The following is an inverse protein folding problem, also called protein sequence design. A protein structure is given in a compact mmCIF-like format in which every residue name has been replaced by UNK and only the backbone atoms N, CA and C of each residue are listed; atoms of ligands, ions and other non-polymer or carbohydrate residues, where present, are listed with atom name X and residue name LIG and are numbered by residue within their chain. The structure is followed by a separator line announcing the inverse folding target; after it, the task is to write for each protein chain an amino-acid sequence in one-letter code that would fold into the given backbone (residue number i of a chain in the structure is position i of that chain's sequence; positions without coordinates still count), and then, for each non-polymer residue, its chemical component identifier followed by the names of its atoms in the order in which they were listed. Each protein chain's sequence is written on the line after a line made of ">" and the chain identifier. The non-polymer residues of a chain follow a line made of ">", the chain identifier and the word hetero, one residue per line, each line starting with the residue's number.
data_IF_475914735857
#
_entry.id   IF_475914735857
#
_cell.length_a   1.000
_cell.length_b   1.000
_cell.length_c   1.000
_cell.angle_alpha   90.00
_cell.angle_beta   90.00
_cell.angle_gamma   90.00
#
_symmetry.space_group_name_H-M   'P 1'
#
loop_
_entity.id
_entity.type
_entity.pdbx_description
1 polymer ?
#
# COMPACT_ATOMS: atom_id res chain seq x y z
N UNK A 1 5.93 -13.27 17.51
CA UNK A 1 7.01 -13.21 16.89
C UNK A 1 6.98 -12.27 16.24
N UNK A 2 7.97 -11.25 16.49
CA UNK A 2 8.15 -9.99 15.49
C UNK A 2 8.54 -9.85 14.32
N UNK A 3 7.80 -9.98 13.28
CA UNK A 3 8.00 -10.11 11.87
C UNK A 3 8.36 -8.62 10.88
N UNK A 4 9.10 -8.62 10.98
CA UNK A 4 9.74 -7.17 10.02
C UNK A 4 9.33 -7.72 8.52
N UNK A 5 9.49 -6.30 8.13
CA UNK A 5 8.52 -5.91 6.55
C UNK A 5 9.68 -6.86 5.55
N UNK A 6 10.76 -6.82 5.79
CA UNK A 6 11.86 -7.49 4.74
C UNK A 6 11.55 -9.06 4.96
N UNK A 7 11.55 -9.33 5.91
CA UNK A 7 11.16 -10.74 6.37
C UNK A 7 9.51 -11.65 5.65
N UNK A 8 8.84 -10.81 5.67
CA UNK A 8 7.41 -10.92 5.47
C UNK A 8 7.23 -11.15 3.70
N UNK A 9 8.02 -9.99 3.61
CA UNK A 9 7.82 -9.82 2.13
C UNK A 9 8.68 -10.82 0.81
N UNK A 10 9.99 -11.54 2.03
CA UNK A 10 10.78 -12.29 0.84
C UNK A 10 10.15 -13.70 1.03
N UNK A 11 9.14 -13.52 2.47
CA UNK A 11 8.27 -15.33 2.81
C UNK A 11 6.94 -14.91 1.46
N UNK A 12 6.36 -14.27 1.37
CA UNK A 12 5.45 -13.86 0.61
C UNK A 12 6.01 -13.63 -0.99
N UNK A 13 7.05 -13.67 -1.12
CA UNK A 13 7.89 -13.62 -2.47
C UNK A 13 8.02 -15.02 -3.13
N UNK A 14 8.56 -15.47 -1.79
CA UNK A 14 9.11 -17.19 -2.39
C UNK A 14 7.81 -18.67 -2.05
N UNK A 15 6.66 -17.86 -1.13
CA UNK A 15 5.88 -18.83 -1.05
C UNK A 15 4.26 -18.77 -2.00
N UNK A 16 3.99 -17.38 -2.02
CA UNK A 16 2.59 -16.78 -2.38
C UNK A 16 2.87 -16.95 -3.87
N UNK A 17 3.78 -16.64 -4.54
CA UNK A 17 3.73 -15.65 -5.54
C UNK A 17 3.99 -16.54 -6.60
N UNK A 18 5.03 -17.59 -6.88
CA UNK A 18 5.70 -18.96 -7.35
C UNK A 18 3.86 -19.37 -7.63
N UNK A 19 3.00 -19.13 -6.61
CA UNK A 19 1.95 -20.16 -7.11
C UNK A 19 1.17 -19.33 -7.78
N UNK A 20 1.01 -18.06 -7.44
CA UNK A 20 0.04 -17.40 -8.42
C UNK A 20 0.49 -16.54 -9.75
N UNK A 21 1.65 -16.80 -10.24
CA UNK A 21 2.13 -16.01 -10.71
C UNK A 21 2.23 -17.54 -12.33
N UNK A 22 2.13 -18.57 -11.84
CA UNK A 22 2.60 -20.01 -12.78
C UNK A 22 1.53 -19.63 -13.75
N UNK A 23 2.41 -19.10 -15.00
CA UNK A 23 1.88 -19.21 -16.32
C UNK A 23 1.49 -17.75 -16.91
N UNK A 24 1.64 -17.03 -15.63
CA UNK A 24 0.84 -15.61 -15.69
C UNK A 24 1.34 -14.72 -16.93
N UNK A 25 2.35 -15.88 -18.24
CA UNK A 25 2.22 -14.57 -19.14
C UNK A 25 1.27 -15.22 -20.12
N UNK A 26 0.89 -16.21 -20.08
CA UNK A 26 -0.51 -16.69 -21.04
C UNK A 26 -1.55 -16.35 -20.51
N UNK A 27 -2.46 -16.40 -19.48
CA UNK A 27 -3.43 -16.20 -18.80
C UNK A 27 -3.94 -14.97 -18.24
N UNK A 28 -2.32 -14.28 -17.52
CA UNK A 28 -2.27 -13.04 -17.32
C UNK A 28 -3.24 -11.69 -18.18
N UNK A 29 -3.17 -11.80 -19.82
CA UNK A 29 -4.34 -10.91 -20.17
C UNK A 29 -5.74 -10.55 -19.74
N UNK A 30 -6.26 -11.37 -18.96
CA UNK A 30 -7.41 -10.90 -18.21
C UNK A 30 -6.99 -10.24 -16.99
N UNK A 31 -7.85 -9.56 -16.31
CA UNK A 31 -7.53 -8.73 -14.69
C UNK A 31 -8.37 -9.74 -13.66
N UNK A 32 -7.84 -10.38 -12.99
CA UNK A 32 -8.29 -11.09 -11.79
C UNK A 32 -8.06 -10.61 -10.80
N UNK A 33 -9.36 -9.90 -10.27
CA UNK A 33 -9.79 -8.92 -8.85
C UNK A 33 -9.22 -10.06 -7.88
N UNK A 34 -9.36 -11.34 -7.83
CA UNK A 34 -9.49 -12.05 -7.01
C UNK A 34 -7.78 -12.49 -6.06
N UNK A 35 -6.63 -12.23 -7.55
CA UNK A 35 -5.63 -12.07 -6.63
C UNK A 35 -4.96 -10.65 -5.72
N UNK A 36 -5.48 -9.81 -6.30
CA UNK A 36 -5.37 -8.61 -5.38
C UNK A 36 -6.25 -8.90 -4.01
N UNK A 37 -7.52 -9.31 -3.97
CA UNK A 37 -7.96 -9.42 -2.26
C UNK A 37 -7.19 -10.32 -1.93
N UNK A 38 -6.69 -11.42 -2.52
CA UNK A 38 -5.41 -12.20 -1.58
C UNK A 38 -4.28 -11.38 -1.34
N UNK A 39 -3.54 -10.66 -1.90
CA UNK A 39 -2.53 -9.42 -1.66
C UNK A 39 -2.81 -8.47 -0.48
N UNK A 40 -4.07 -8.07 -0.25
CA UNK A 40 -4.78 -7.21 0.75
C UNK A 40 -5.21 -8.02 1.77
N UNK A 41 -5.34 -9.07 1.20
CA UNK A 41 -5.23 -10.16 2.56
C UNK A 41 -3.97 -9.98 3.58
N UNK A 42 -2.85 -10.49 2.66
CA UNK A 42 -1.83 -10.51 3.59
C UNK A 42 -1.29 -9.50 4.34
N UNK A 43 -1.61 -8.29 3.51
CA UNK A 43 -1.14 -7.11 3.61
C UNK A 43 -1.83 -6.58 5.34
N UNK A 44 -3.23 -6.87 5.52
CA UNK A 44 -3.92 -6.33 6.38
C UNK A 44 -3.92 -7.49 7.52
N UNK A 45 -3.09 -8.70 7.16
CA UNK A 45 -2.88 -9.94 8.12
C UNK A 45 -1.63 -9.43 8.65
N UNK A 46 -0.15 -8.51 8.20
CA UNK A 46 0.86 -8.50 8.65
C UNK A 46 0.57 -6.70 9.00
N UNK A 47 -0.08 -6.06 8.80
CA UNK A 47 -0.43 -4.68 9.76
C UNK A 47 -1.03 -5.19 10.85
N UNK A 48 -1.88 -5.80 11.07
CA UNK A 48 -2.96 -6.11 11.90
C UNK A 48 -4.11 -5.59 11.96
N UNK A 49 -4.54 -5.38 10.73
CA UNK A 49 -5.77 -3.90 10.95
C UNK A 49 -6.87 -4.97 10.08
N UNK A 50 -8.12 -3.97 10.36
CA UNK A 50 -9.23 -4.86 10.13
C UNK A 50 -9.69 -4.63 8.35
N UNK A 51 -10.71 -5.64 7.86
CA UNK A 51 -11.21 -6.26 6.74
C UNK A 51 -11.37 -4.38 6.30
N UNK A 52 -11.77 -3.51 6.91
CA UNK A 52 -12.46 -2.48 6.45
C UNK A 52 -11.46 -0.68 6.92
N UNK A 53 -10.65 -1.12 6.16
CA UNK A 53 -9.19 -0.50 6.30
C UNK A 53 -9.48 -0.22 4.91
N UNK A 54 -9.05 1.34 4.66
CA UNK A 54 -8.76 1.59 3.17
C UNK A 54 -7.97 0.94 2.65
N UNK A 55 -8.23 -0.05 1.58
CA UNK A 55 -6.75 -0.47 0.22
C UNK A 55 -5.72 0.71 0.41
N UNK A 56 -6.02 2.10 -0.19
CA UNK A 56 -4.89 3.02 -0.23
C UNK A 56 -3.97 3.01 0.46
N UNK A 57 -4.60 3.30 1.87
CA UNK A 57 -3.55 3.30 2.82
C UNK A 57 -2.59 2.09 3.54
N UNK A 58 -3.23 0.74 2.85
CA UNK A 58 -2.39 -0.47 3.49
C UNK A 58 -1.78 -0.43 2.93
N UNK A 59 -1.70 -0.15 1.07
CA UNK A 59 -1.06 -0.84 0.18
C UNK A 59 -0.09 0.41 0.42
N UNK A 60 0.00 1.99 0.37
CA UNK A 60 1.04 2.92 0.69
C UNK A 60 1.65 2.68 1.81
N UNK A 61 1.31 2.29 3.22
CA UNK A 61 2.40 1.96 4.24
C UNK A 61 3.12 0.58 3.60
N UNK A 62 2.61 -0.14 3.01
CA UNK A 62 3.34 -1.61 2.92
C UNK A 62 4.45 -1.11 1.48
N UNK A 63 4.18 -0.58 0.66
CA UNK A 63 4.72 -0.29 -0.71
C UNK A 63 4.93 -1.54 -1.53
N UNK A 64 3.98 -2.29 -1.07
CA UNK A 64 3.29 -3.44 -2.56
C UNK A 64 2.93 -2.60 -3.50
N UNK A 65 3.07 -2.93 -4.82
CA UNK A 65 2.23 -2.73 -5.76
C UNK A 65 1.32 -3.89 -6.39
N UNK A 66 0.57 -3.56 -7.16
CA UNK A 66 -0.39 -4.44 -7.03
C UNK A 66 0.07 -5.89 -7.88
N UNK A 67 -0.28 -7.03 -7.60
CA UNK A 67 0.26 -8.50 -8.63
C UNK A 67 0.45 -8.02 -9.73
N UNK A 68 -1.21 -7.48 -10.40
CA UNK A 68 -1.23 -7.03 -11.79
C UNK A 68 0.20 -6.56 -13.11
N UNK A 69 0.45 -5.92 -11.69
CA UNK A 69 1.92 -5.37 -12.34
C UNK A 69 3.05 -6.17 -13.17
N UNK A 70 3.20 -7.11 -11.77
CA UNK A 70 3.97 -8.26 -12.24
C UNK A 70 3.65 -9.54 -13.22
N UNK A 71 2.38 -9.64 -13.25
CA UNK A 71 1.72 -10.45 -14.45
C UNK A 71 2.08 -9.49 -15.72
N UNK A 72 1.72 -8.03 -15.81
CA UNK A 72 1.90 -8.03 -16.88
C UNK A 72 3.46 -8.05 -17.49
N UNK A 73 4.37 -7.41 -16.55
CA UNK A 73 5.60 -8.14 -16.91
C UNK A 73 5.99 -9.47 -17.25
N UNK A 74 5.24 -9.91 -16.70
CA UNK A 74 5.10 -11.70 -16.92
C UNK A 74 4.92 -11.65 -18.69
N UNK A 75 3.93 -10.68 -19.32
CA UNK A 75 3.43 -11.07 -20.52
C UNK A 75 4.40 -10.51 -21.47
N UNK A 76 5.29 -8.99 -21.24
CA UNK A 76 6.02 -8.41 -22.07
C UNK A 76 7.56 -10.15 -21.79
N UNK A 77 7.94 -10.49 -20.61
CA UNK A 77 8.88 -11.67 -20.95
C UNK A 77 8.44 -12.57 -21.58
N UNK A 78 7.17 -12.95 -21.57
CA UNK A 78 7.00 -14.43 -22.59
C UNK A 78 6.84 -13.56 -23.92
N UNK A 79 6.79 -12.63 -24.14
CA UNK A 79 6.34 -12.18 -25.80
C UNK A 79 7.99 -12.30 -26.44
N UNK A 80 8.63 -11.45 -25.09
CA UNK A 80 10.37 -11.19 -25.95
C UNK A 80 11.08 -12.79 -26.23
N UNK A 81 10.50 -13.56 -25.25
CA UNK A 81 10.88 -14.69 -25.73
C UNK A 81 10.09 -15.43 -26.83
N UNK A 82 8.88 -15.46 -27.34
CA UNK A 82 8.58 -15.85 -28.16
C UNK A 82 8.77 -15.23 -30.01
N UNK A 83 9.21 -13.67 -29.56
CA UNK A 83 10.40 -13.49 -30.79
C UNK A 83 11.07 -14.05 -31.63
N UNK A 84 12.24 -14.37 -29.73
CA UNK A 84 13.14 -15.00 -29.98
C UNK A 84 13.36 -16.39 -30.22
N UNK A 85 12.91 -16.91 -30.58
CA UNK A 85 12.23 -18.55 -30.58
C UNK A 85 12.65 -18.56 -32.35
N UNK A 86 13.24 -19.92 -32.83
CA UNK A 86 13.11 -20.34 -34.20
C UNK A 86 11.65 -20.48 -34.93
N UNK A 87 11.56 -20.36 -36.11
CA UNK A 87 10.46 -20.35 -36.51
C UNK A 87 9.75 -22.28 -36.68
N UNK A 88 11.34 -22.74 -36.22
CA UNK A 88 10.97 -24.44 -36.34
C UNK A 88 10.17 -24.96 -34.62
N UNK A 89 10.01 -23.98 -34.01
CA UNK A 89 9.22 -24.11 -32.57
C UNK A 89 8.08 -24.25 -32.64
N UNK A 90 7.44 -24.97 -31.76
CA UNK A 90 5.71 -25.00 -31.68
C UNK A 90 5.21 -23.62 -31.43
N UNK A 91 6.08 -23.36 -30.32
CA UNK A 91 5.61 -21.92 -29.65
C UNK A 91 5.47 -20.61 -30.69
N UNK A 92 7.05 -20.88 -31.35
CA UNK A 92 6.45 -19.63 -32.08
C UNK A 92 5.79 -19.77 -33.48
N UNK A 93 5.77 -21.09 -33.87
CA UNK A 93 4.57 -21.02 -34.61
C UNK A 93 3.49 -20.80 -34.37
N UNK A 94 2.65 -21.18 -33.30
CA UNK A 94 1.95 -20.77 -32.07
C UNK A 94 1.32 -19.13 -32.16
N UNK A 95 2.91 -18.69 -31.83
CA UNK A 95 2.70 -16.72 -31.66
C UNK A 95 2.51 -16.66 -33.20
N UNK A 96 2.94 -17.04 -34.02
CA UNK A 96 2.73 -16.34 -35.40
C UNK A 96 1.22 -16.21 -35.83
N UNK A 97 1.02 -17.56 -35.33
CA UNK A 97 -0.59 -17.88 -36.03
C UNK A 97 -1.15 -17.10 -35.35
N UNK A 98 -1.14 -16.88 -34.02
CA UNK A 98 -2.16 -15.67 -33.19
C UNK A 98 -1.90 -14.28 -33.32
N UNK A 99 -0.59 -14.06 -34.01
CA UNK A 99 -0.44 -13.10 -34.37
C UNK A 99 -1.11 -12.18 -36.25
N UNK A 100 -0.65 -13.59 -36.48
CA UNK A 100 -2.43 -13.58 -38.32
C UNK A 100 -3.62 -13.68 -38.14
N UNK A 101 -4.02 -14.22 -36.64
CA UNK A 101 -5.48 -14.22 -35.84
C UNK A 101 -5.73 -13.03 -35.59
N UNK A 102 -5.05 -11.89 -35.00
CA UNK A 102 -4.79 -10.91 -34.63
C UNK A 102 -5.90 -9.74 -35.47
N UNK A 103 -5.47 -10.28 -37.13
CA UNK A 103 -6.09 -9.42 -38.06
C UNK A 103 -7.47 -9.21 -37.75
N UNK A 104 -8.25 -10.10 -37.60
CA UNK A 104 -9.43 -11.00 -37.59
C UNK A 104 -10.09 -10.77 -36.21
N UNK A 105 -9.56 -11.14 -35.10
CA UNK A 105 -10.09 -11.23 -34.05
C UNK A 105 -9.62 -9.74 -33.18
N UNK A 106 -10.23 -9.39 -32.09
CA UNK A 106 -9.71 -8.31 -31.56
C UNK A 106 -9.53 -8.70 -30.06
N UNK A 107 -9.65 -10.42 -29.79
CA UNK A 107 -9.90 -10.80 -28.74
C UNK A 107 -8.66 -11.87 -28.35
N UNK A 108 -7.49 -11.28 -29.25
CA UNK A 108 -6.09 -12.66 -29.16
C UNK A 108 -5.29 -12.05 -27.99
N UNK A 109 -3.90 -13.19 -27.65
CA UNK A 109 -3.21 -12.68 -26.88
C UNK A 109 -2.41 -11.77 -27.22
N UNK A 110 -1.82 -11.90 -28.73
CA UNK A 110 -1.65 -10.97 -29.30
C UNK A 110 -1.84 -9.82 -29.12
N UNK A 111 -3.13 -9.33 -29.77
CA UNK A 111 -3.45 -8.05 -29.05
C UNK A 111 -3.17 -7.39 -28.01
N UNK A 112 -4.14 -8.41 -26.72
CA UNK A 112 -3.84 -7.71 -25.44
C UNK A 112 -2.05 -7.08 -25.04
N UNK A 113 -1.38 -7.95 -25.60
CA UNK A 113 0.15 -7.76 -25.60
C UNK A 113 0.72 -6.43 -25.80
N UNK A 114 -0.15 -6.43 -27.30
CA UNK A 114 0.18 -4.90 -27.99
C UNK A 114 -0.96 -3.96 -26.88
N UNK A 115 -1.65 -3.45 -27.04
CA UNK A 115 -2.65 -2.99 -26.10
C UNK A 115 -1.65 -2.55 -24.61
N UNK A 116 -0.87 -3.53 -24.42
CA UNK A 116 0.00 -3.20 -23.45
C UNK A 116 0.78 -1.99 -23.19
N UNK A 117 1.90 -3.03 -24.22
CA UNK A 117 2.53 -1.88 -25.09
C UNK A 117 2.01 -0.73 -25.67
N UNK A 118 1.14 -0.21 -25.96
CA UNK A 118 0.49 0.66 -26.54
C UNK A 118 0.39 1.96 -25.31
N UNK A 119 -0.34 1.25 -24.10
CA UNK A 119 -1.00 2.15 -23.08
C UNK A 119 0.75 2.57 -22.41
N UNK A 120 2.14 2.17 -22.82
CA UNK A 120 2.77 2.61 -22.27
C UNK A 120 3.65 3.12 -23.25
N UNK A 121 3.12 3.40 -24.19
CA UNK A 121 3.36 4.65 -25.13
C UNK A 121 4.60 3.89 -26.22
N UNK A 122 4.63 2.88 -26.58
CA UNK A 122 5.85 1.73 -27.70
C UNK A 122 4.68 0.88 -28.02
N UNK A 123 4.22 1.86 -29.20
CA UNK A 123 3.46 1.63 -30.45
C UNK A 123 3.76 1.08 -30.98
N UNK A 124 5.08 1.11 -31.92
CA UNK A 124 5.91 0.31 -32.73
C UNK A 124 6.92 -0.78 -32.27
N UNK A 125 6.38 -1.66 -31.58
CA UNK A 125 7.36 -2.93 -31.64
C UNK A 125 7.45 -3.77 -32.13
N UNK A 126 7.10 -3.39 -33.49
CA UNK A 126 7.76 -4.27 -34.56
C UNK A 126 9.53 -4.25 -34.99
N UNK A 127 9.69 -3.20 -34.31
CA UNK A 127 11.48 -2.85 -34.73
C UNK A 127 12.18 -4.16 -33.47
N UNK A 128 10.95 -4.94 -32.35
CA UNK A 128 11.79 -5.63 -31.68
C UNK A 128 12.12 -7.80 -32.17
N UNK A 129 12.16 -7.70 -33.66
CA UNK A 129 12.07 -8.44 -34.05
C UNK A 129 13.82 -8.40 -34.53
N UNK A 130 15.03 -7.75 -34.02
CA UNK A 130 15.60 -7.03 -34.76
C UNK A 130 16.88 -7.25 -33.81
N UNK A 131 16.96 -7.21 -32.31
CA UNK A 131 18.12 -6.99 -31.37
C UNK A 131 17.81 -7.69 -29.92
N UNK A 132 18.85 -8.42 -29.48
CA UNK A 132 19.14 -8.71 -28.43
C UNK A 132 19.40 -8.09 -27.12
N UNK A 133 19.47 -6.70 -27.31
CA UNK A 133 19.61 -5.68 -26.34
C UNK A 133 18.55 -5.26 -25.93
N UNK A 134 17.25 -5.07 -27.01
CA UNK A 134 16.00 -4.06 -26.62
C UNK A 134 15.03 -4.90 -25.78
N UNK A 135 15.16 -6.16 -25.02
CA UNK A 135 14.27 -7.28 -24.20
C UNK A 135 14.47 -6.52 -22.98
N UNK A 136 15.76 -6.18 -22.19
CA UNK A 136 16.20 -5.92 -20.66
C UNK A 136 15.26 -4.43 -20.50
N UNK A 137 15.57 -3.76 -21.70
CA UNK A 137 14.91 -2.20 -21.78
C UNK A 137 13.18 -1.93 -22.46
N UNK A 138 12.67 -2.95 -23.07
CA UNK A 138 11.64 -3.20 -22.92
C UNK A 138 10.90 -3.06 -21.51
N UNK A 139 11.39 -4.58 -20.78
CA UNK A 139 11.03 -4.88 -19.30
C UNK A 139 10.84 -3.66 -18.44
N UNK A 140 11.97 -3.00 -18.61
CA UNK A 140 12.51 -2.19 -17.53
C UNK A 140 11.33 -0.63 -17.83
N UNK A 141 10.97 -0.44 -18.93
CA UNK A 141 10.35 0.84 -19.51
C UNK A 141 8.60 0.57 -19.21
N UNK A 142 8.14 -0.51 -19.46
CA UNK A 142 7.01 -1.06 -18.73
C UNK A 142 7.28 -0.87 -17.87
N UNK A 143 7.64 -1.88 -16.50
CA UNK A 143 8.04 -1.82 -15.51
C UNK A 143 8.03 -0.37 -15.08
N UNK A 144 8.36 0.31 -15.06
CA UNK A 144 8.81 1.76 -14.99
C UNK A 144 7.17 2.55 -14.66
N UNK A 145 6.80 2.58 -16.40
CA UNK A 145 5.32 3.16 -17.10
C UNK A 145 4.48 2.52 -15.71
N UNK A 146 4.37 1.35 -15.20
CA UNK A 146 3.24 0.78 -14.56
C UNK A 146 3.74 0.92 -12.92
N UNK A 147 4.68 1.34 -12.57
CA UNK A 147 5.06 2.30 -11.10
C UNK A 147 4.49 3.46 -11.34
N UNK A 148 4.99 4.18 -12.17
CA UNK A 148 4.67 5.97 -12.44
C UNK A 148 2.83 5.71 -12.58
N UNK A 149 1.95 5.32 -13.57
CA UNK A 149 0.91 5.19 -13.65
C UNK A 149 0.19 4.91 -12.08
N UNK A 150 0.21 3.73 -11.06
CA UNK A 150 -0.21 3.30 -10.05
C UNK A 150 0.33 4.51 -9.10
N UNK A 151 1.49 5.03 -8.95
CA UNK A 151 1.66 6.19 -7.81
C UNK A 151 0.70 7.02 -7.82
N UNK A 152 0.87 7.82 -9.44
CA UNK A 152 -0.37 8.68 -9.14
C UNK A 152 -1.77 8.13 -9.26
N UNK A 153 -2.10 7.14 -9.60
CA UNK A 153 -3.39 6.67 -9.31
C UNK A 153 -3.61 6.33 -7.96
N UNK A 154 -2.59 5.97 -7.07
CA UNK A 154 -2.98 5.66 -5.56
C UNK A 154 -3.11 7.74 -4.87
N UNK A 155 -2.06 7.99 -5.46
CA UNK A 155 -2.01 9.62 -4.80
C UNK A 155 -3.65 10.28 -5.22
N UNK A 156 -4.26 9.85 -6.05
CA UNK A 156 -5.04 10.65 -6.30
C UNK A 156 -6.51 10.05 -5.44
N UNK A 157 -6.20 9.14 -5.34
CA UNK A 157 -7.23 7.74 -4.33
C UNK A 157 -7.29 8.17 -2.78
N UNK A 158 -6.08 8.93 -2.75
CA UNK A 158 -5.74 8.97 -1.17
C UNK A 158 -6.53 10.71 -1.06
N UNK A 159 -5.96 11.60 -1.97
CA UNK A 159 -6.73 12.95 -1.92
C UNK A 159 -8.42 13.20 -2.20
N UNK A 160 -9.16 12.06 -2.78
CA UNK A 160 -10.35 12.20 -2.61
C UNK A 160 -11.24 10.95 -1.60
N UNK A 161 -10.29 10.38 -0.77
CA UNK A 161 -11.01 9.65 0.10
C UNK A 161 -11.09 10.66 1.60
N UNK A 162 -12.53 10.87 1.81
CA UNK A 162 -12.25 11.88 3.22
C UNK A 162 -11.97 10.76 4.41
N UNK A 163 -11.80 9.85 4.53
CA UNK A 163 -11.48 8.80 5.48
C UNK A 163 -10.04 9.03 5.34
N UNK A 164 -9.56 9.01 4.39
CA UNK A 164 -7.88 9.40 5.02
C UNK A 164 -7.29 10.87 5.03
N UNK A 165 -8.45 11.77 5.79
CA UNK A 165 -7.90 13.12 5.76
C UNK A 165 -6.86 13.03 6.99
N UNK A 166 -6.11 12.58 7.48
CA UNK A 166 -4.94 12.45 8.28
C UNK A 166 -3.66 12.14 7.71
N UNK A 167 -4.09 10.59 6.99
CA UNK A 167 -2.54 9.65 6.07
C UNK A 167 -2.27 11.02 4.86
N UNK A 168 -3.15 11.53 4.41
CA UNK A 168 -2.70 12.11 3.44
C UNK A 168 -1.87 13.57 3.57
N UNK A 169 -1.47 14.33 4.85
CA UNK A 169 -0.71 15.52 5.75
C UNK A 169 0.94 14.30 5.45
N UNK A 170 0.98 13.03 5.75
CA UNK A 170 2.35 12.41 6.30
C UNK A 170 2.47 11.49 5.23
N UNK A 171 1.63 11.13 4.63
CA UNK A 171 1.96 10.42 3.74
C UNK A 171 2.10 10.54 2.14
N UNK A 172 3.17 10.95 1.40
CA UNK A 172 3.40 11.79 0.16
C UNK A 172 4.15 10.73 -1.10
N UNK A 173 4.41 9.95 -0.61
CA UNK A 173 5.43 9.23 -1.53
C UNK A 173 5.01 7.82 -1.12
N UNK A 174 4.86 6.39 -2.15
CA UNK A 174 4.65 5.17 -2.26
C UNK A 174 5.64 4.39 -2.29
N UNK A 175 6.39 4.18 -1.03
CA UNK A 175 7.24 3.31 -0.87
C UNK A 175 6.59 3.03 0.71
N UNK A 176 7.41 1.54 0.74
CA UNK A 176 7.18 0.72 2.44
C UNK A 176 7.77 1.98 3.50
N UNK A 177 6.37 2.18 4.54
CA UNK A 177 7.00 2.78 5.86
C UNK A 177 7.91 2.14 6.80
N UNK A 178 9.10 2.96 7.18
CA UNK A 178 9.91 2.69 7.90
C UNK A 178 9.83 1.85 8.92
N UNK A 179 8.46 2.22 10.03
CA UNK A 179 7.96 2.05 11.22
C UNK A 179 7.85 -0.02 10.75
N UNK A 180 7.27 -0.38 9.39
CA UNK A 180 7.62 -2.20 9.25
C UNK A 180 8.18 -2.46 9.29
N UNK A 181 9.73 -1.79 9.06
CA UNK A 181 11.31 -2.45 8.82
C UNK A 181 11.69 -1.76 9.96
N UNK A 182 11.40 -1.75 11.50
CA UNK A 182 11.64 -1.89 12.58
C UNK A 182 10.54 -3.12 13.77
N UNK A 183 11.84 -3.50 14.44
CA UNK A 183 11.36 -4.87 15.32
C UNK A 183 10.00 -4.59 16.16
N UNK A 184 8.96 -4.34 15.61
CA UNK A 184 7.61 -3.90 16.13
C UNK A 184 6.48 -4.91 16.84
N UNK A 185 6.32 -5.52 17.51
CA UNK A 185 5.29 -6.81 17.95
C UNK A 185 3.82 -6.32 17.47
N UNK A 186 3.05 -7.53 16.66
CA UNK A 186 2.07 -7.05 16.25
C UNK A 186 1.12 -6.41 16.57
N UNK A 187 0.45 -5.99 17.91
CA UNK A 187 0.35 -5.17 18.67
C UNK A 187 0.46 -3.86 18.45
N UNK A 188 2.20 -3.29 19.07
CA UNK A 188 2.66 -2.13 18.57
C UNK A 188 2.29 -1.57 16.65
N UNK A 189 2.16 -2.30 16.06
CA UNK A 189 2.56 -1.86 14.72
C UNK A 189 0.88 -2.25 14.27
N UNK A 190 -0.02 -2.63 14.66
CA UNK A 190 -1.21 -2.71 14.34
C UNK A 190 -2.06 -1.48 15.09
N UNK A 191 -1.38 -0.86 16.19
CA UNK A 191 -2.12 0.06 16.41
C UNK A 191 -1.55 1.61 15.84
N UNK A 192 -0.25 1.62 15.47
CA UNK A 192 0.18 2.93 14.81
C UNK A 192 -0.90 2.56 12.96
N UNK A 193 -0.58 1.13 12.64
CA UNK A 193 -1.42 1.68 11.32
C UNK A 193 -2.86 1.95 11.25
N UNK A 194 -3.36 1.44 12.45
CA UNK A 194 -4.70 2.06 12.55
C UNK A 194 -4.97 3.10 13.01
N UNK A 195 -4.36 3.78 13.69
CA UNK A 195 -3.94 5.49 13.80
C UNK A 195 -4.44 6.00 12.17
N UNK A 196 -2.55 5.90 12.07
CA UNK A 196 -2.47 6.58 10.66
C UNK A 196 -3.61 6.25 9.49
N UNK A 197 -4.53 4.96 9.34
CA UNK A 197 -5.05 4.91 8.40
C UNK A 197 -7.01 5.47 8.63
N UNK A 198 -6.63 5.95 10.12
CA UNK A 198 -8.01 6.29 10.50
C UNK A 198 -9.41 5.27 10.88
N UNK A 199 -8.79 4.20 11.30
CA UNK A 199 -9.42 2.80 11.78
C UNK A 199 -9.11 2.74 13.34
N UNK A 200 -8.48 3.08 14.12
CA UNK A 200 -8.61 3.40 15.52
C UNK A 200 -9.65 3.80 16.02
N UNK A 201 -10.27 3.15 17.18
CA UNK A 201 -11.78 3.15 17.96
C UNK A 201 -11.65 4.48 18.70
N UNK A 202 -11.92 5.35 17.86
CA UNK A 202 -12.13 6.63 17.89
C UNK A 202 -13.38 7.26 17.70
N UNK A 203 -13.96 8.22 18.64
CA UNK A 203 -15.59 8.50 17.89
C UNK A 203 -15.17 9.26 16.71
N UNK A 204 -14.80 9.68 16.38
CA UNK A 204 -14.39 10.44 14.61
C UNK A 204 -15.22 9.17 13.88
N UNK A 205 -14.30 8.11 14.14
CA UNK A 205 -14.71 6.91 13.39
C UNK A 205 -16.43 6.26 13.62
N UNK A 206 -16.13 5.92 14.78
CA UNK A 206 -17.69 5.14 15.34
C UNK A 206 -18.64 5.95 14.78
N UNK A 207 -18.63 7.57 15.44
CA UNK A 207 -19.42 7.95 14.88
C UNK A 207 -19.67 8.51 13.42
N UNK A 208 -19.07 8.16 12.71
CA UNK A 208 -18.64 8.15 11.16
C UNK A 208 -19.70 6.95 11.01
N UNK A 209 -19.47 5.62 11.33
CA UNK A 209 -20.15 4.65 11.39
C UNK A 209 -21.35 4.20 12.00
N UNK A 210 -21.71 4.67 13.05
CA UNK A 210 -23.38 5.70 12.90
C UNK A 210 -24.50 6.87 12.31
N UNK A 211 -23.52 7.72 11.65
CA UNK A 211 -23.67 8.85 11.02
C UNK A 211 -23.67 9.95 11.90
N UNK A 212 -23.55 10.05 12.62
CA UNK A 212 -23.12 11.46 14.05
C UNK A 212 -22.55 12.63 13.21
N UNK A 213 -23.16 13.68 12.77
CA UNK A 213 -22.44 14.44 12.18
C UNK A 213 -20.88 15.15 13.03
N UNK A 214 -19.96 15.45 12.37
CA UNK A 214 -18.60 15.43 13.21
C UNK A 214 -18.55 15.91 14.18
N UNK A 215 -19.51 17.35 14.59
CA UNK A 215 -18.89 18.10 15.69
C UNK A 215 -19.79 17.35 16.97
N UNK A 216 -20.29 16.23 16.40
CA UNK A 216 -20.99 15.51 17.96
C UNK A 216 -20.40 14.40 18.18
N UNK A 217 -19.26 13.96 17.51
CA UNK A 217 -18.01 12.97 17.67
C UNK A 217 -17.33 13.13 18.88
N UNK A 218 -17.64 13.67 19.82
CA UNK A 218 -17.35 14.02 21.12
C UNK A 218 -16.02 13.00 21.77
N UNK A 219 -15.21 13.42 22.47
CA UNK A 219 -14.32 12.29 23.49
C UNK A 219 -15.28 12.16 24.97
N UNK A 220 -15.46 10.84 24.82
CA UNK A 220 -15.94 10.31 26.33
C UNK A 220 -15.13 10.00 27.19
N UNK A 221 -13.92 10.38 27.24
CA UNK A 221 -12.74 9.97 28.10
C UNK A 221 -12.41 11.18 29.36
N UNK A 222 -13.01 12.74 28.03
CA UNK A 222 -12.32 13.93 28.84
C UNK A 222 -13.73 15.11 29.31
N UNK A 223 -13.57 15.98 29.83
CA UNK A 223 -15.04 16.80 29.99
C UNK A 223 -14.80 17.65 28.62
N UNK A 224 -14.11 18.14 27.82
CA UNK A 224 -13.61 18.71 26.84
C UNK A 224 -14.86 19.21 25.44
N UNK A 225 -15.75 18.17 25.79
CA UNK A 225 -16.77 18.39 24.62
C UNK A 225 -16.48 18.65 23.22
N UNK A 226 -14.80 18.31 23.21
CA UNK A 226 -13.98 18.31 21.98
C UNK A 226 -13.96 17.04 21.04
N UNK A 227 -14.10 17.74 19.31
CA UNK A 227 -14.44 15.96 18.60
C UNK A 227 -12.88 15.11 18.87
N UNK A 228 -13.30 13.51 19.32
CA UNK A 228 -11.67 12.87 19.27
C UNK A 228 -12.13 12.26 18.06
N UNK A 229 -10.65 12.92 17.44
CA UNK A 229 -9.67 12.69 16.67
C UNK A 229 -8.66 12.63 16.76
N UNK A 230 -7.50 12.09 15.87
CA UNK A 230 -5.85 11.95 16.32
C UNK A 230 -5.22 13.08 17.03
N UNK A 231 -5.45 13.99 16.23
CA UNK A 231 -4.88 15.04 17.27
C UNK A 231 -5.34 15.43 18.64
N UNK A 232 -6.42 14.97 18.84
CA UNK A 232 -7.43 15.16 20.23
C UNK A 232 -6.58 14.13 20.93
N UNK A 233 -6.35 13.20 20.66
CA UNK A 233 -6.23 11.64 21.19
C UNK A 233 -4.81 11.73 21.43
N UNK A 234 -3.89 12.07 20.49
CA UNK A 234 -2.62 12.24 20.52
C UNK A 234 -1.90 13.30 21.25
N UNK A 235 -2.49 14.85 21.10
CA UNK A 235 -2.12 15.57 21.40
C UNK A 235 -2.45 16.67 22.82
N UNK A 236 -4.11 16.40 22.67
CA UNK A 236 -4.64 17.56 23.92
C UNK A 236 -5.76 17.02 24.90
N UNK A 237 -6.12 15.34 24.52
CA UNK A 237 -6.70 14.86 25.59
C UNK A 237 -6.55 15.27 27.18
N UNK A 238 -7.30 15.48 27.79
CA UNK A 238 -6.89 15.74 29.42
C UNK A 238 -7.02 14.41 30.01
N UNK A 239 -7.31 13.36 29.69
CA UNK A 239 -7.25 11.87 30.40
C UNK A 239 -5.79 11.70 30.19
N UNK A 240 -5.06 12.02 29.23
CA UNK A 240 -3.95 11.13 28.71
C UNK A 240 -2.82 11.91 29.51
N UNK A 241 -3.16 13.03 30.13
CA UNK A 241 -1.62 14.13 29.93
C UNK A 241 -0.46 13.51 30.57
N UNK A 242 -0.72 12.59 31.72
CA UNK A 242 0.78 11.93 32.38
C UNK A 242 1.19 11.22 31.60
N UNK A 243 0.70 10.28 30.55
CA UNK A 243 1.17 9.28 29.91
C UNK A 243 1.95 10.29 28.33
N UNK A 244 1.11 11.21 28.32
CA UNK A 244 1.39 12.04 27.01
C UNK A 244 2.46 13.07 27.75
N UNK A 245 2.77 13.76 28.53
CA UNK A 245 4.15 14.05 29.07
C UNK A 245 5.28 13.35 29.03
N UNK A 246 5.00 12.15 29.74
CA UNK A 246 6.44 10.87 29.70
C UNK A 246 6.30 10.89 27.98
N UNK A 247 5.27 10.73 26.79
CA UNK A 247 5.92 10.89 25.82
C UNK A 247 6.46 11.54 25.17
N UNK A 248 6.12 13.03 25.46
CA UNK A 248 7.24 14.12 24.79
C UNK A 248 8.51 14.79 25.95
N UNK A 249 8.42 13.74 27.08
CA UNK A 249 10.06 13.99 27.49
C UNK A 249 10.85 12.82 26.87
N UNK A 250 10.47 11.94 26.62
CA UNK A 250 11.21 10.71 25.53
C UNK A 250 11.40 11.33 24.11
N UNK A 251 10.48 11.66 23.56
CA UNK A 251 10.53 12.32 22.42
C UNK A 251 12.14 13.68 22.08
N UNK A 252 11.80 14.30 23.21
CA UNK A 252 12.93 15.43 23.60
C UNK A 252 14.47 14.50 23.52
N UNK A 253 14.09 14.10 24.68
CA UNK A 253 15.56 13.35 24.78
C UNK A 253 16.07 12.83 23.76
N UNK A 254 15.22 11.31 22.70
CA UNK A 254 15.49 10.97 21.99
C UNK A 254 15.85 11.08 20.41
N UNK A 255 15.23 12.57 20.17
CA UNK A 255 15.08 13.14 18.69
C UNK A 255 14.97 14.60 18.66
N UNK A 256 14.20 15.39 19.18
CA UNK A 256 14.45 16.47 18.97
C UNK A 256 12.74 17.24 20.11
N UNK A 257 13.41 18.75 20.58
CA UNK A 257 11.95 19.30 21.16
C UNK A 257 10.99 19.32 19.63
N UNK A 258 9.91 19.21 20.07
CA UNK A 258 8.37 19.13 19.17
C UNK A 258 7.45 20.12 20.16
N UNK A 259 7.38 20.45 20.81
CA UNK A 259 6.92 21.32 21.72
C UNK A 259 5.94 22.73 20.86
N UNK A 260 6.76 23.39 20.16
CA UNK A 260 6.63 24.25 19.58
C UNK A 260 6.31 24.42 18.15
N UNK A 261 6.18 22.87 17.73
CA UNK A 261 5.29 22.54 16.15
C UNK A 261 3.81 23.19 15.90
N UNK A 262 3.40 23.21 15.11
CA UNK A 262 2.03 23.30 14.69
C UNK A 262 0.88 21.87 14.95
N UNK A 263 0.09 21.84 15.69
CA UNK A 263 -0.47 20.55 15.42
C UNK A 263 -0.47 19.53 15.00
N UNK A 264 -0.41 20.08 13.37
CA UNK A 264 -0.74 19.25 12.38
C UNK A 264 1.05 18.57 12.09
N UNK A 265 2.14 19.45 12.30
CA UNK A 265 3.48 19.10 12.19
C UNK A 265 3.73 18.25 13.30
N UNK A 266 3.21 18.33 14.16
CA UNK A 266 3.30 17.37 16.09
C UNK A 266 2.76 15.62 15.80
N UNK A 267 1.42 16.00 14.94
CA UNK A 267 1.20 14.71 14.20
C UNK A 267 2.15 14.11 13.33
N UNK A 268 2.27 14.94 12.41
CA UNK A 268 2.96 13.98 11.08
C UNK A 268 4.02 13.88 11.89
N UNK A 269 4.61 14.37 13.15
CA UNK A 269 6.10 13.74 13.48
C UNK A 269 5.64 12.41 13.93
N UNK A 270 4.63 12.37 14.88
CA UNK A 270 4.20 11.51 16.14
C UNK A 270 3.94 10.26 15.24
N UNK A 271 3.30 10.42 13.96
CA UNK A 271 3.09 9.06 13.09
C UNK A 271 3.71 9.37 12.02
N UNK A 272 5.06 9.81 12.14
CA UNK A 272 5.93 9.67 11.61
C UNK A 272 6.78 8.20 11.83
N UNK A 273 7.52 7.44 11.09
CA UNK A 273 8.31 6.92 10.94
C UNK A 273 9.63 6.66 12.11
N UNK A 274 10.15 7.78 12.68
CA UNK A 274 11.13 8.20 13.66
C UNK A 274 10.66 7.25 15.33
N UNK A 275 9.61 7.58 15.13
CA UNK A 275 9.13 7.85 16.81
C UNK A 275 8.19 6.62 17.02
N UNK A 276 7.98 5.56 16.33
CA UNK A 276 6.71 4.63 15.63
C UNK A 276 6.76 3.89 17.29
N UNK A 277 8.20 3.22 17.97
CA UNK A 277 7.89 2.34 19.08
C UNK A 277 7.33 3.19 20.21
N UNK A 278 7.95 4.58 20.81
CA UNK A 278 7.57 4.91 21.51
C UNK A 278 6.03 5.49 21.48
N UNK A 279 5.64 6.20 20.16
CA UNK A 279 3.75 6.20 19.90
C UNK A 279 3.08 5.03 20.14
N UNK A 280 3.81 3.86 19.33
CA UNK A 280 3.13 3.06 19.67
C UNK A 280 2.73 1.89 21.30
N UNK A 281 3.74 2.47 21.96
CA UNK A 281 3.46 2.03 23.53
C UNK A 281 2.71 3.38 24.02
N UNK A 282 2.84 4.52 24.05
CA UNK A 282 1.70 5.22 24.09
C UNK A 282 0.33 5.25 24.01
N UNK A 283 0.00 4.81 22.32
CA UNK A 283 -1.36 4.08 22.22
C UNK A 283 -1.69 3.33 23.01
N UNK A 284 -1.04 1.89 22.84
CA UNK A 284 -1.44 1.09 23.63
C UNK A 284 -1.44 1.10 25.12
N UNK A 285 -1.07 1.99 25.71
CA UNK A 285 -1.19 2.50 27.19
C UNK A 285 -2.65 3.26 27.32
N UNK A 286 -2.58 4.34 26.40
CA UNK A 286 -3.88 5.14 26.22
C UNK A 286 -5.39 4.05 26.21
N UNK A 287 -5.08 3.16 24.78
CA UNK A 287 -6.09 1.76 24.81
C UNK A 287 -6.57 1.47 26.23
N UNK A 288 -5.40 0.78 26.59
CA UNK A 288 -5.34 0.07 27.65
C UNK A 288 -6.46 1.48 29.50
N UNK A 289 -6.59 2.22 29.31
CA UNK A 289 -7.07 3.26 30.06
C UNK A 289 -8.70 3.09 29.59
N UNK A 290 -8.52 3.27 28.31
CA UNK A 290 -10.17 3.22 27.19
C UNK A 290 -10.79 2.32 27.94
N UNK A 291 -10.69 0.61 27.68
CA UNK A 291 -10.85 -0.75 27.99
C UNK A 291 -11.34 -0.25 29.59
N UNK A 292 -10.73 -0.09 30.39
CA UNK A 292 -10.97 0.30 31.92
C UNK A 292 -12.06 1.06 32.17
N UNK A 293 -12.49 1.95 31.26
CA UNK A 293 -12.90 3.06 31.97
C UNK A 293 -14.51 2.94 30.88
N UNK A 294 -14.76 2.70 29.86
CA UNK A 294 -15.62 2.80 29.20
C UNK A 294 -16.04 1.32 28.84
#
# INVERSE_FOLDING_TARGET
>A
MTLIHGMYTKIFDSTVLPILEYGSGVWGHKRCDSLERLQYRAIRTFLGVSLTTPIPAITGDMGWYPIHHRIQVNIVRLYCRLVKLPDTRICRKVFLWDQNMSTRYRDTWFNHAKKLFDSCGLNDVSFLENQHIITPYLIDSVKTHLENEHKQSWLDNIQQMPKLRTYKHFKTEFETETFLKRCLTRSQRSSISRMRCGTFPLEIEKGRVRNIPVERRTCKMCDTNSVEDEIHFLIHCPKYTEKRNKLFENICVTFRDISGLSDTDKLCELLSNKLSKLVANFIADCYHIRTLTL
#
